data_IF_734160206757
#
_entry.id   IF_734160206757
#
_cell.length_a   1.000
_cell.length_b   1.000
_cell.length_c   1.000
_cell.angle_alpha   90.00
_cell.angle_beta   90.00
_cell.angle_gamma   90.00
#
_symmetry.space_group_name_H-M   'P 1'
#
loop_
_entity.id
_entity.type
_entity.pdbx_description
1 polymer ?
#
# COMPACT_ATOMS: atom_id res chain seq x y z
N UNK A 1 35.89 -17.42 -13.13
CA UNK A 1 35.59 -16.42 -12.25
C UNK A 1 34.34 -16.35 -12.06
N UNK A 2 33.46 -17.03 -10.73
CA UNK A 2 32.19 -17.28 -10.61
C UNK A 2 32.05 -15.97 -9.27
N UNK A 3 31.32 -14.80 -9.44
CA UNK A 3 31.09 -13.88 -8.91
C UNK A 3 30.06 -14.55 -7.83
N UNK A 4 30.99 -14.01 -6.56
CA UNK A 4 29.52 -14.35 -5.51
C UNK A 4 29.00 -13.37 -5.22
N UNK A 5 27.51 -12.97 -5.56
CA UNK A 5 26.46 -12.10 -5.31
C UNK A 5 26.49 -12.06 -3.62
N UNK A 6 27.07 -11.28 -3.39
CA UNK A 6 27.29 -11.02 -1.83
C UNK A 6 25.80 -10.64 -0.97
N UNK A 7 25.21 -11.54 -0.83
CA UNK A 7 23.89 -11.52 0.01
C UNK A 7 23.91 -10.81 1.46
N UNK A 8 24.17 -9.12 1.35
CA UNK A 8 24.21 -8.68 2.66
C UNK A 8 23.10 -9.15 3.24
N UNK A 9 23.23 -10.11 4.20
CA UNK A 9 22.13 -9.99 5.45
C UNK A 9 22.04 -9.23 6.53
N UNK A 10 21.75 -8.13 6.32
CA UNK A 10 21.77 -7.21 7.30
C UNK A 10 20.58 -7.24 8.26
N UNK A 11 21.46 -8.00 9.47
CA UNK A 11 20.07 -7.67 10.81
C UNK A 11 20.43 -6.22 11.21
N UNK A 12 20.02 -5.43 10.58
CA UNK A 12 19.54 -3.98 11.24
C UNK A 12 18.68 -3.76 12.35
N UNK A 13 19.55 -3.28 13.31
CA UNK A 13 19.19 -2.52 14.57
C UNK A 13 17.87 -1.09 14.02
N UNK A 14 16.17 -1.37 14.01
CA UNK A 14 15.75 -0.56 12.91
C UNK A 14 16.24 1.30 12.97
N UNK A 15 16.44 1.41 14.17
CA UNK A 15 16.80 2.95 14.53
C UNK A 15 17.06 3.73 12.98
N UNK A 16 17.67 3.07 12.29
CA UNK A 16 18.50 4.34 11.30
C UNK A 16 18.08 3.88 10.09
N UNK A 17 16.95 3.53 9.79
CA UNK A 17 16.14 3.43 8.34
C UNK A 17 14.64 4.11 8.44
N UNK A 18 13.91 4.52 9.88
CA UNK A 18 13.00 4.87 9.61
C UNK A 18 12.86 6.26 8.45
N UNK A 19 11.60 6.03 7.53
CA UNK A 19 11.05 7.15 7.16
C UNK A 19 12.30 7.86 6.28
N UNK A 20 13.67 6.97 6.12
CA UNK A 20 14.87 7.57 4.76
C UNK A 20 13.93 7.50 3.58
N UNK A 21 14.14 8.38 2.66
CA UNK A 21 14.07 8.26 1.04
C UNK A 21 15.14 7.34 0.05
N UNK A 22 15.58 6.66 0.71
CA UNK A 22 16.63 5.78 0.70
C UNK A 22 16.04 4.27 -0.52
N UNK A 23 17.12 4.69 -1.56
CA UNK A 23 16.66 3.64 -2.77
C UNK A 23 17.54 2.46 -2.29
N UNK A 24 16.70 0.71 -2.00
CA UNK A 24 17.43 0.26 -1.11
C UNK A 24 17.61 -1.39 -2.14
N UNK A 25 18.35 -2.07 -2.36
CA UNK A 25 18.48 -3.13 -3.82
C UNK A 25 19.08 -4.50 -2.57
N UNK A 26 18.54 -5.40 -3.35
CA UNK A 26 18.96 -6.85 -2.86
C UNK A 26 19.25 -6.93 -1.16
N UNK A 27 18.52 -6.37 -0.47
CA UNK A 27 18.29 -6.47 1.06
C UNK A 27 16.79 -7.62 1.91
N UNK A 28 17.60 -8.25 2.44
CA UNK A 28 16.64 -8.87 3.22
C UNK A 28 15.97 -8.41 4.53
N UNK A 29 15.31 -7.50 4.91
CA UNK A 29 14.93 -7.39 6.23
C UNK A 29 14.28 -8.25 7.10
N UNK A 30 14.23 -8.50 7.82
CA UNK A 30 13.51 -9.82 8.88
C UNK A 30 13.27 -9.16 10.45
N UNK A 31 12.30 -9.52 10.66
CA UNK A 31 12.15 -9.32 12.89
C UNK A 31 12.34 -7.92 13.03
N UNK A 32 11.05 -7.29 12.97
CA UNK A 32 10.71 -5.37 13.48
C UNK A 32 10.04 -5.18 14.08
N UNK A 33 9.71 -4.05 14.75
CA UNK A 33 8.68 -3.98 15.65
C UNK A 33 9.24 -2.13 15.89
N UNK A 34 8.57 -1.17 14.58
CA UNK A 34 8.49 -0.11 14.92
C UNK A 34 7.14 0.62 15.72
N UNK A 35 7.75 1.17 16.35
CA UNK A 35 6.62 1.65 17.38
C UNK A 35 6.78 3.19 17.74
N UNK A 36 5.36 3.86 18.17
CA UNK A 36 5.44 5.52 17.97
C UNK A 36 6.02 6.53 17.52
N UNK A 37 6.12 6.37 16.37
CA UNK A 37 7.08 7.06 15.78
C UNK A 37 6.11 7.99 14.52
N UNK A 38 6.77 9.00 14.01
CA UNK A 38 5.99 10.31 13.51
C UNK A 38 7.12 10.50 12.28
N UNK A 39 6.62 10.16 10.78
CA UNK A 39 7.74 10.37 9.65
C UNK A 39 7.07 11.59 8.95
N UNK A 40 8.07 12.29 8.89
CA UNK A 40 7.47 13.87 8.16
C UNK A 40 8.07 13.78 7.21
N UNK A 41 7.84 14.00 5.96
CA UNK A 41 8.72 14.07 4.53
C UNK A 41 8.17 15.54 3.88
N UNK A 42 9.08 16.55 3.70
CA UNK A 42 8.86 17.70 2.50
C UNK A 42 9.23 17.45 1.50
N UNK A 43 9.33 16.64 0.30
CA UNK A 43 9.65 16.62 -0.59
C UNK A 43 9.65 15.70 -2.04
N UNK A 44 10.58 15.24 -2.83
CA UNK A 44 9.74 14.90 -4.11
C UNK A 44 10.28 13.20 -3.82
N UNK A 45 10.08 12.58 -2.47
CA UNK A 45 10.58 11.11 -2.85
C UNK A 45 9.39 10.31 -1.86
N UNK A 46 9.32 8.94 -2.08
CA UNK A 46 8.64 7.99 -1.93
C UNK A 46 8.84 7.74 -0.01
N UNK A 47 7.63 7.75 1.19
CA UNK A 47 8.10 7.43 2.39
C UNK A 47 7.28 5.86 2.75
N UNK A 48 8.31 5.23 3.41
CA UNK A 48 7.90 4.17 4.00
C UNK A 48 8.37 4.15 5.65
N UNK A 49 7.35 3.51 6.03
CA UNK A 49 7.74 3.07 7.31
C UNK A 49 9.30 2.22 7.62
N UNK A 50 9.55 1.67 6.65
CA UNK A 50 10.73 1.29 6.46
C UNK A 50 11.58 1.59 5.49
N UNK A 51 11.23 1.39 4.10
CA UNK A 51 11.84 2.10 3.33
C UNK A 51 11.51 2.60 2.31
N UNK A 52 11.63 3.85 1.73
CA UNK A 52 11.28 5.10 0.35
C UNK A 52 10.76 4.52 -0.71
N UNK A 53 11.87 3.69 -1.24
CA UNK A 53 12.30 3.16 -2.35
C UNK A 53 12.96 2.24 -2.55
N UNK A 54 12.16 1.20 -3.40
CA UNK A 54 13.18 -0.53 -3.87
C UNK A 54 13.40 -0.11 -5.35
N UNK A 55 14.80 -0.18 -5.60
CA UNK A 55 15.16 -0.23 -7.02
C UNK A 55 15.51 -1.79 -7.66
N UNK A 56 15.66 -2.78 -6.75
CA UNK A 56 15.85 -4.01 -7.14
C UNK A 56 15.18 -4.84 -5.88
N UNK A 57 15.28 -6.10 -6.29
CA UNK A 57 14.58 -7.25 -5.18
C UNK A 57 15.05 -7.41 -3.82
N UNK A 58 13.81 -6.72 -3.16
CA UNK A 58 13.96 -6.70 -1.33
C UNK A 58 13.06 -6.98 -0.47
N UNK A 59 13.11 -8.45 0.01
CA UNK A 59 12.46 -9.53 0.70
C UNK A 59 12.35 -8.75 2.11
N UNK A 60 11.10 -8.46 2.43
CA UNK A 60 10.80 -7.99 3.93
C UNK A 60 9.42 -9.03 4.57
N UNK A 61 10.10 -9.28 5.66
CA UNK A 61 9.53 -10.32 6.61
C UNK A 61 9.25 -10.06 8.09
N UNK A 62 8.17 -10.53 8.63
CA UNK A 62 7.65 -10.64 9.76
C UNK A 62 8.33 -9.48 10.65
N UNK A 63 7.92 -8.37 9.52
CA UNK A 63 7.76 -6.78 10.57
C UNK A 63 6.26 -6.16 11.23
N UNK A 64 6.30 -5.86 11.79
CA UNK A 64 4.98 -5.06 12.72
C UNK A 64 5.34 -3.58 12.84
N UNK A 65 4.41 -2.60 12.37
CA UNK A 65 4.27 -1.07 12.38
C UNK A 65 3.32 -1.03 13.31
N UNK A 66 3.63 0.00 14.22
CA UNK A 66 1.97 0.01 15.44
C UNK A 66 2.05 1.87 15.86
N UNK A 67 1.14 2.21 16.07
CA UNK A 67 1.08 3.08 16.39
C UNK A 67 2.11 5.05 15.60
N UNK A 68 2.27 4.10 14.42
CA UNK A 68 3.23 5.30 13.32
C UNK A 68 2.50 6.24 12.61
N UNK A 69 2.67 7.57 12.65
CA UNK A 69 2.10 8.45 11.84
C UNK A 69 3.25 9.03 10.61
N UNK A 70 2.76 8.48 9.47
CA UNK A 70 3.53 8.82 8.23
C UNK A 70 2.91 9.65 7.87
N UNK A 71 3.07 10.59 7.29
CA UNK A 71 2.88 12.01 6.61
C UNK A 71 3.61 12.86 5.60
N UNK A 72 3.56 12.80 4.45
CA UNK A 72 4.61 13.08 3.27
C UNK A 72 3.71 13.82 2.10
N UNK A 73 4.36 14.66 2.01
CA UNK A 73 4.12 16.30 1.12
C UNK A 73 5.13 16.18 -0.33
N UNK A 74 4.20 15.85 -1.50
CA UNK A 74 5.06 15.49 -2.61
C UNK A 74 4.85 16.52 -4.10
N UNK A 75 5.59 17.25 -4.62
CA UNK A 75 5.51 17.94 -5.19
C UNK A 75 4.80 18.19 -6.39
N UNK A 76 4.36 17.04 -7.07
CA UNK A 76 3.77 16.44 -7.66
C UNK A 76 4.21 15.48 -8.90
N UNK A 77 4.96 14.39 -8.23
CA UNK A 77 6.00 13.56 -8.77
C UNK A 77 5.32 12.60 -9.59
N UNK A 78 4.98 11.90 -10.80
CA UNK A 78 4.54 10.60 -11.11
C UNK A 78 5.25 9.71 -10.13
N UNK A 79 4.19 8.67 -9.87
CA UNK A 79 5.33 6.92 -9.46
C UNK A 79 5.73 7.04 -7.78
N UNK A 80 5.50 8.01 -7.38
CA UNK A 80 5.83 8.46 -5.80
C UNK A 80 4.58 7.83 -5.13
N UNK A 81 4.78 7.28 -3.57
CA UNK A 81 3.96 7.19 -2.65
C UNK A 81 3.86 6.60 -1.14
N UNK A 82 3.40 7.09 -0.17
CA UNK A 82 3.24 6.74 1.36
C UNK A 82 2.86 5.65 1.47
N UNK A 83 4.17 4.84 2.58
CA UNK A 83 3.12 3.55 3.36
C UNK A 83 3.79 2.97 4.40
N UNK A 84 2.78 2.43 4.98
CA UNK A 84 3.56 1.76 6.45
C UNK A 84 5.04 0.94 6.04
N UNK A 85 4.77 0.31 4.97
CA UNK A 85 6.11 -0.74 4.99
C UNK A 85 7.34 0.18 4.13
N UNK A 86 6.43 0.19 2.31
CA UNK A 86 7.41 1.04 1.23
C UNK A 86 6.58 1.72 0.55
N UNK A 87 7.32 3.34 0.30
CA UNK A 87 6.73 4.06 -0.45
C UNK A 87 6.79 4.07 -1.63
N UNK A 88 7.67 3.63 -2.79
CA UNK A 88 7.52 2.94 -3.89
C UNK A 88 8.56 1.79 -3.74
N UNK A 89 7.37 0.27 -4.38
CA UNK A 89 8.20 -0.56 -4.57
C UNK A 89 8.14 -0.71 -6.21
N UNK A 90 9.81 -1.22 -6.71
CA UNK A 90 9.95 -1.61 -8.08
C UNK A 90 9.80 -3.10 -8.26
N UNK A 91 10.99 -4.18 -7.27
CA UNK A 91 10.40 -5.53 -7.21
C UNK A 91 10.51 -5.82 -5.20
N UNK A 92 9.35 -6.11 -5.08
CA UNK A 92 9.31 -7.07 -3.92
C UNK A 92 8.93 -7.80 -3.09
N UNK A 93 8.99 -8.63 -2.19
CA UNK A 93 8.35 -9.49 -1.54
C UNK A 93 8.25 -9.16 -0.42
N UNK A 94 7.25 -9.35 -0.04
CA UNK A 94 6.50 -8.68 1.42
C UNK A 94 5.58 -9.64 2.10
N UNK A 95 5.92 -10.66 3.11
CA UNK A 95 5.73 -11.82 4.05
C UNK A 95 5.16 -11.53 5.29
N UNK A 96 4.32 -11.89 6.07
CA UNK A 96 3.81 -11.95 7.54
C UNK A 96 4.12 -10.50 8.37
N UNK A 97 3.86 -9.29 7.38
CA UNK A 97 3.71 -7.98 7.47
C UNK A 97 2.44 -6.91 8.36
N UNK A 98 2.71 -6.72 9.61
CA UNK A 98 1.31 -5.92 9.63
C UNK A 98 1.71 -4.56 10.08
N UNK A 99 0.72 -3.55 9.59
CA UNK A 99 0.45 -2.14 10.36
C UNK A 99 -0.96 -2.27 10.91
N UNK A 100 -0.57 -1.47 12.08
CA UNK A 100 -1.78 -1.22 12.99
C UNK A 100 -1.53 -0.08 14.08
N UNK A 101 -3.15 0.64 14.21
CA UNK A 101 -2.87 1.59 14.87
C UNK A 101 -2.47 2.90 13.88
N UNK A 102 -2.03 2.73 12.64
CA UNK A 102 -1.27 3.65 12.06
C UNK A 102 -1.96 4.78 11.32
N UNK A 103 -1.61 6.02 11.42
CA UNK A 103 -2.00 7.26 10.30
C UNK A 103 -1.08 7.21 9.20
N UNK A 104 -1.39 6.65 7.75
CA UNK A 104 -0.68 7.20 6.78
C UNK A 104 -1.33 8.53 5.95
N UNK A 105 -0.69 9.64 5.80
CA UNK A 105 -1.21 10.58 5.13
C UNK A 105 -0.05 11.18 3.78
N UNK A 106 -0.88 10.97 2.41
CA UNK A 106 -0.31 11.23 1.64
C UNK A 106 -1.07 12.64 0.81
N UNK A 107 -0.53 13.64 0.45
CA UNK A 107 -0.70 14.87 0.11
C UNK A 107 0.05 14.90 -1.29
N UNK A 108 -1.05 15.03 -2.33
CA UNK A 108 -0.72 14.99 -3.90
C UNK A 108 0.33 13.37 -4.01
N UNK A 109 0.06 12.09 -3.52
CA UNK A 109 0.42 10.99 -4.65
C UNK A 109 -0.90 9.81 -3.21
N UNK A 110 -0.32 8.43 -3.65
CA UNK A 110 -0.96 7.42 -3.67
C UNK A 110 -0.32 7.06 -2.13
N UNK A 111 -1.07 6.77 -1.33
CA UNK A 111 -1.17 5.99 0.06
C UNK A 111 -1.63 4.90 0.32
N UNK A 112 -1.21 3.88 1.04
CA UNK A 112 -1.30 2.67 1.58
C UNK A 112 -0.90 2.18 3.13
N UNK A 113 -1.65 0.85 3.05
CA UNK A 113 -1.39 0.21 4.61
C UNK A 113 0.51 -0.49 3.93
N UNK A 114 0.82 -1.22 3.26
CA UNK A 114 1.42 -1.57 3.01
C UNK A 114 2.80 -0.88 2.16
N UNK A 115 2.34 -0.63 0.85
CA UNK A 115 3.10 0.01 -0.37
C UNK A 115 2.34 0.81 -1.27
N UNK A 116 3.16 2.14 -0.97
CA UNK A 116 2.03 3.62 -1.39
C UNK A 116 2.17 3.55 -3.06
N UNK A 117 3.25 2.96 -4.10
CA UNK A 117 3.05 2.96 -5.41
C UNK A 117 4.25 1.72 -5.87
N UNK A 118 3.32 0.65 -6.68
CA UNK A 118 4.04 -0.25 -7.45
C UNK A 118 4.36 0.03 -8.74
N UNK A 119 6.02 -0.45 -9.13
CA UNK A 119 6.04 -0.05 -10.59
C UNK A 119 6.68 -1.69 -10.93
N UNK A 120 6.68 -2.58 -10.49
CA UNK A 120 7.21 -3.78 -11.48
C UNK A 120 6.05 -4.98 -10.11
N UNK A 121 6.95 -5.84 -10.12
CA UNK A 121 6.39 -7.12 -9.55
C UNK A 121 6.51 -6.89 -8.17
N UNK A 122 5.45 -6.73 -7.82
CA UNK A 122 5.09 -7.56 -6.53
C UNK A 122 4.35 -8.37 -5.31
N UNK A 123 4.78 -8.82 -4.49
CA UNK A 123 4.35 -10.21 -3.81
C UNK A 123 3.75 -10.18 -2.11
N UNK A 124 2.89 -10.10 -1.75
CA UNK A 124 2.23 -9.48 -0.48
C UNK A 124 1.77 -10.86 0.16
N UNK A 125 2.16 -11.83 0.82
CA UNK A 125 2.08 -12.88 1.43
C UNK A 125 1.38 -12.90 3.04
N UNK A 126 0.45 -13.36 3.19
CA UNK A 126 0.02 -13.39 5.02
C UNK A 126 0.31 -12.04 5.89
N UNK A 127 -0.22 -10.83 5.16
CA UNK A 127 0.04 -9.23 5.82
C UNK A 127 -1.27 -8.90 6.20
N UNK A 128 -0.88 -8.12 7.30
CA UNK A 128 -2.34 -7.28 7.39
C UNK A 128 -2.37 -5.85 8.46
N UNK A 129 -3.73 -5.39 7.66
CA UNK A 129 -4.24 -3.80 8.02
C UNK A 129 -4.64 -3.65 9.02
N UNK A 130 -4.49 -3.70 10.46
CA UNK A 130 -5.86 -3.21 11.33
C UNK A 130 -5.76 -1.91 12.03
N UNK A 131 -7.03 -1.71 12.33
CA UNK A 131 -7.26 -0.11 12.50
C UNK A 131 -6.52 0.74 12.58
N UNK A 132 -5.99 1.28 11.47
CA UNK A 132 -5.23 2.27 10.87
C UNK A 132 -6.28 3.25 9.90
N UNK A 133 -5.61 4.06 9.76
CA UNK A 133 -6.18 5.84 9.02
C UNK A 133 -5.15 5.80 8.15
N UNK A 134 -5.53 5.58 6.32
CA UNK A 134 -4.96 5.61 5.35
C UNK A 134 -5.69 7.11 4.39
N UNK A 135 -5.06 8.07 4.09
CA UNK A 135 -5.71 9.02 3.45
C UNK A 135 -4.60 9.75 2.35
N UNK A 136 -5.58 10.17 1.27
CA UNK A 136 -5.08 10.65 0.16
C UNK A 136 -5.70 12.89 0.11
N UNK A 137 -5.06 13.46 0.93
CA UNK A 137 -5.80 14.31 1.30
C UNK A 137 -6.05 15.50 0.13
N UNK A 138 -5.23 15.33 -0.99
CA UNK A 138 -5.02 15.90 -2.42
C UNK A 138 -4.69 15.69 -3.31
N UNK A 139 -5.44 16.13 -4.57
CA UNK A 139 -4.74 16.48 -5.54
C UNK A 139 -5.39 16.52 -6.34
N UNK A 140 -5.65 17.47 -7.58
CA UNK A 140 -5.81 17.81 -9.09
C UNK A 140 -5.70 16.81 -9.92
N UNK A 141 -4.96 14.99 -9.54
CA UNK A 141 -4.64 14.31 -10.13
C UNK A 141 -5.33 13.03 -9.39
N UNK A 142 -5.00 11.95 -10.54
CA UNK A 142 -5.10 10.51 -10.59
C UNK A 142 -4.51 9.82 -9.36
N UNK A 143 -4.79 10.18 -8.16
CA UNK A 143 -4.13 9.51 -7.17
C UNK A 143 -4.86 8.49 -6.12
N UNK A 144 -4.84 7.77 -5.44
CA UNK A 144 -5.37 6.97 -5.18
C UNK A 144 -5.05 6.18 -3.38
N UNK A 145 -6.13 5.60 -2.70
CA UNK A 145 -5.79 5.31 -1.31
C UNK A 145 -6.17 3.98 -1.30
N UNK A 146 -4.59 3.10 -0.98
CA UNK A 146 -5.65 1.52 -0.59
C UNK A 146 -5.15 1.28 0.97
N UNK A 147 -5.75 -0.31 0.70
CA UNK A 147 -5.42 -0.87 2.23
C UNK A 147 -4.29 -1.60 1.78
N UNK A 148 -3.73 -2.01 1.13
CA UNK A 148 -2.25 -3.08 0.76
C UNK A 148 -1.73 -2.17 -0.49
N UNK A 149 -2.07 -1.52 -1.22
CA UNK A 149 -1.26 -0.89 -1.99
C UNK A 149 -2.24 0.38 -2.53
N UNK A 150 -1.47 1.62 -2.79
CA UNK A 150 -2.11 2.76 -3.26
C UNK A 150 -2.10 2.66 -4.51
N UNK A 151 -1.02 2.60 -5.18
CA UNK A 151 -1.61 2.24 -7.17
C UNK A 151 -0.59 1.11 -7.69
N UNK A 152 -1.04 0.14 -8.27
CA UNK A 152 -0.19 -0.72 -8.92
C UNK A 152 -0.34 0.23 -10.67
N UNK A 153 1.38 -0.07 -11.12
CA UNK A 153 1.16 -0.46 -12.64
C UNK A 153 1.67 -1.46 -12.94
N UNK A 154 1.12 -2.76 -12.47
CA UNK A 154 2.02 -4.09 -12.95
C UNK A 154 1.58 -5.41 -12.11
N UNK A 155 2.55 -6.76 -12.44
CA UNK A 155 1.77 -7.83 -11.92
C UNK A 155 1.76 -7.49 -9.99
N UNK A 156 0.90 -8.06 -9.65
CA UNK A 156 0.67 -8.19 -8.32
C UNK A 156 -0.41 -9.30 -7.41
N UNK A 157 0.86 -9.88 -7.41
CA UNK A 157 -0.21 -11.11 -5.95
C UNK A 157 -0.23 -10.21 -4.58
N UNK A 158 -1.56 -10.46 -4.38
CA UNK A 158 -2.05 -10.68 -2.83
C UNK A 158 -2.34 -11.82 -2.12
N UNK A 159 -2.04 -12.53 -1.13
CA UNK A 159 -2.69 -13.87 -0.94
C UNK A 159 -2.67 -13.66 0.51
N UNK A 160 -3.82 -14.58 1.00
CA UNK A 160 -3.92 -14.47 2.73
C UNK A 160 -3.42 -13.27 3.45
N UNK A 161 -4.04 -12.25 3.25
CA UNK A 161 -4.03 -10.64 3.59
C UNK A 161 -5.24 -10.30 3.85
N UNK A 162 -4.72 -9.91 5.10
CA UNK A 162 -6.34 -9.12 6.10
C UNK A 162 -6.43 -7.41 6.00
N UNK A 163 -7.43 -6.73 5.88
CA UNK A 163 -7.83 -5.96 6.46
C UNK A 163 -8.82 -5.44 7.31
N UNK A 164 -8.81 -5.17 8.24
CA UNK A 164 -9.71 -4.71 8.96
C UNK A 164 -9.81 -3.43 9.95
N UNK A 165 -11.22 -3.22 10.31
CA UNK A 165 -11.18 -1.96 11.17
C UNK A 165 -10.74 -0.70 10.67
N UNK A 166 -10.41 -0.56 9.31
CA UNK A 166 -9.34 0.78 8.17
C UNK A 166 -10.50 1.77 8.06
N UNK A 167 -9.95 2.75 8.10
CA UNK A 167 -10.64 3.76 7.35
C UNK A 167 -9.85 4.61 6.03
N UNK A 168 -10.34 4.49 4.90
CA UNK A 168 -9.83 5.13 3.67
C UNK A 168 -10.11 6.59 3.35
N UNK A 169 -9.65 7.26 2.95
CA UNK A 169 -9.97 8.71 2.26
C UNK A 169 -9.42 8.93 1.07
N UNK A 170 -9.73 9.07 0.03
CA UNK A 170 -9.30 9.43 -0.74
C UNK A 170 -10.05 10.77 -1.34
N UNK A 171 -9.39 11.52 -2.28
CA UNK A 171 -10.08 12.45 -3.75
C UNK A 171 -10.46 11.46 -4.52
N UNK A 172 -9.54 10.80 -5.29
CA UNK A 172 -10.13 10.21 -7.01
C UNK A 172 -10.33 8.93 -6.08
N UNK A 173 -9.75 7.86 -5.75
CA UNK A 173 -10.67 6.72 -5.81
C UNK A 173 -9.88 5.98 -4.71
N UNK A 174 -10.74 5.23 -3.57
CA UNK A 174 -10.21 4.10 -2.40
C UNK A 174 -10.69 2.92 -2.63
N UNK A 175 -9.84 1.71 -2.41
CA UNK A 175 -9.96 0.43 -2.64
C UNK A 175 -9.75 -0.10 -1.62
N UNK A 176 -10.49 -1.43 -1.11
CA UNK A 176 -9.66 -1.86 0.04
C UNK A 176 -8.72 -2.52 0.04
N UNK A 177 -8.28 -3.53 -1.35
CA UNK A 177 -6.93 -3.98 -1.63
C UNK A 177 -6.09 -3.09 -2.22
N UNK A 178 -6.48 -2.08 -3.16
CA UNK A 178 -5.57 -1.46 -4.06
C UNK A 178 -6.60 -0.39 -4.60
N UNK A 179 -6.16 0.86 -3.88
CA UNK A 179 -6.61 2.30 -4.30
C UNK A 179 -7.03 2.16 -6.24
N UNK A 180 -5.70 1.93 -6.69
CA UNK A 180 -6.02 2.06 -8.73
C UNK A 180 -5.31 1.40 -9.11
N UNK A 181 -5.55 1.14 -10.16
CA UNK A 181 -4.96 0.33 -11.06
C UNK A 181 -4.14 0.69 -12.24
N UNK A 182 -3.54 1.00 -13.09
CA UNK A 182 -3.01 1.41 -13.80
C UNK A 182 -2.85 0.68 -15.22
N UNK A 183 -2.71 0.82 -16.37
CA UNK A 183 -3.24 0.19 -17.69
C UNK A 183 -2.07 -1.21 -17.87
N UNK A 184 -2.36 -2.36 -18.26
CA UNK A 184 -1.29 -3.11 -18.16
C UNK A 184 -0.34 -4.46 -17.51
N UNK A 185 -1.73 -3.60 -15.95
CA UNK A 185 -1.25 -4.68 -14.90
C UNK A 185 -2.04 -5.72 -14.43
N UNK A 186 -1.49 -6.78 -14.18
CA UNK A 186 -2.23 -8.25 -13.21
C UNK A 186 -2.15 -8.47 -12.03
N UNK A 187 -3.28 -8.09 -11.31
CA UNK A 187 -4.02 -8.49 -10.26
C UNK A 187 -4.62 -9.70 -9.60
N UNK A 188 -3.94 -9.85 -9.17
CA UNK A 188 -4.19 -11.65 -7.79
C UNK A 188 -4.63 -11.78 -6.86
N UNK A 189 -5.82 -11.53 -6.24
CA UNK A 189 -6.13 -11.61 -4.25
C UNK A 189 -6.69 -12.40 -4.45
N UNK A 190 -5.92 -13.42 -3.49
CA UNK A 190 -6.59 -15.10 -3.11
C UNK A 190 -6.78 -15.24 -1.76
N UNK A 191 -7.52 -15.70 -1.39
CA UNK A 191 -7.99 -16.19 0.30
C UNK A 191 -7.73 -15.04 1.24
N UNK A 192 -8.03 -13.72 0.71
CA UNK A 192 -8.02 -13.00 1.43
C UNK A 192 -9.33 -11.79 2.23
N UNK A 193 -9.05 -10.94 3.38
CA UNK A 193 -10.38 -10.72 3.45
C UNK A 193 -9.95 -9.32 4.33
N UNK A 194 -11.47 -8.76 4.39
CA UNK A 194 -11.81 -7.12 4.37
C UNK A 194 -12.88 -7.08 5.42
N UNK A 195 -12.52 -7.14 6.52
CA UNK A 195 -13.77 -6.42 7.71
C UNK A 195 -14.18 -5.67 8.60
N UNK A 196 -14.56 -4.82 8.08
CA UNK A 196 -15.07 -3.40 8.65
C UNK A 196 -14.37 -2.15 8.25
N UNK A 197 -14.89 -1.84 6.88
CA UNK A 197 -13.54 -0.26 6.11
C UNK A 197 -14.31 0.85 6.26
N UNK A 198 -14.83 1.68 6.42
CA UNK A 198 -14.82 3.06 5.99
C UNK A 198 -14.09 3.82 4.92
N UNK A 199 -14.78 3.89 3.97
CA UNK A 199 -14.24 4.44 2.44
C UNK A 199 -14.89 5.88 2.04
N UNK A 200 -13.90 6.71 1.82
CA UNK A 200 -14.83 8.54 1.12
C UNK A 200 -14.27 8.44 0.04
N UNK A 201 -14.86 8.83 -0.58
CA UNK A 201 -13.90 9.53 -2.27
C UNK A 201 -14.45 10.49 -2.92
N UNK A 202 -14.16 11.16 -2.56
CA UNK A 202 -14.77 12.43 -3.47
C UNK A 202 -14.84 13.50 -5.20
N UNK A 203 -14.20 12.15 -5.74
CA UNK A 203 -14.31 12.75 -7.12
C UNK A 203 -14.63 11.53 -8.26
N UNK A 204 -13.81 10.22 -8.33
CA UNK A 204 -14.23 9.63 -9.09
C UNK A 204 -14.86 7.84 -8.65
N UNK A 205 -14.39 7.78 -7.66
CA UNK A 205 -15.10 6.74 -7.27
C UNK A 205 -14.57 5.97 -6.22
N UNK A 206 -15.52 4.55 -5.68
CA UNK A 206 -15.29 4.06 -4.24
C UNK A 206 -15.71 2.55 -4.68
N UNK A 207 -14.28 1.97 -4.80
CA UNK A 207 -14.30 0.25 -4.83
C UNK A 207 -14.02 -0.68 -3.82
N UNK A 208 -15.08 -1.49 -3.24
CA UNK A 208 -14.36 -2.33 -2.51
C UNK A 208 -13.57 -3.20 -3.46
N UNK A 209 -12.20 -3.82 -2.88
CA UNK A 209 -11.63 -4.75 -3.95
C UNK A 209 -10.23 -3.85 -4.54
N UNK A 210 -10.68 -3.62 -6.03
CA UNK A 210 -9.71 -2.79 -6.79
C UNK A 210 -10.13 -1.94 -7.94
N UNK A 211 -9.98 -0.95 -7.97
CA UNK A 211 -10.59 -0.15 -9.04
C UNK A 211 -9.87 0.13 -10.42
N UNK A 212 -10.69 0.36 -11.37
CA UNK A 212 -10.81 0.38 -12.80
C UNK A 212 -9.67 -1.13 -13.23
N UNK A 213 -10.16 -2.36 -13.72
CA UNK A 213 -9.62 -3.64 -14.07
C UNK A 213 -10.18 -3.49 -15.91
N UNK A 214 -8.37 -3.62 -16.48
CA UNK A 214 -8.54 -4.43 -17.71
C UNK A 214 -8.15 -5.90 -17.39
N UNK A 215 -7.03 -6.58 -16.65
CA UNK A 215 -7.30 -7.89 -16.29
C UNK A 215 -6.86 -8.41 -14.64
N UNK A 216 -7.57 -8.61 -13.92
CA UNK A 216 -7.42 -9.45 -12.57
C UNK A 216 -8.24 -10.96 -12.35
N UNK A 217 -7.77 -11.38 -10.79
CA UNK A 217 -8.34 -12.53 -10.21
C UNK A 217 -8.36 -12.43 -8.93
N UNK A 218 -10.13 -11.84 -8.21
CA UNK A 218 -10.22 -12.45 -6.87
C UNK A 218 -10.53 -13.89 -6.50
N UNK A 219 -9.86 -14.36 -5.93
CA UNK A 219 -10.63 -16.04 -5.68
C UNK A 219 -10.33 -16.57 -3.82
N UNK A 220 -11.68 -16.76 -3.68
CA UNK A 220 -11.72 -17.37 -1.85
C UNK A 220 -11.38 -16.18 -1.44
N UNK A 221 -11.89 -14.90 -1.82
CA UNK A 221 -11.86 -13.74 -0.59
C UNK A 221 -13.14 -13.11 -0.26
N UNK A 222 -13.17 -12.76 0.47
CA UNK A 222 -14.30 -11.95 1.53
C UNK A 222 -14.63 -10.37 1.80
N UNK A 223 -15.38 -10.08 1.59
CA UNK A 223 -15.20 -8.76 2.31
C UNK A 223 -17.01 -8.47 2.84
N UNK A 224 -16.73 -7.83 3.84
CA UNK A 224 -17.64 -7.93 5.64
C UNK A 224 -17.84 -6.21 5.74
N UNK A 225 -18.87 -5.86 6.26
CA UNK A 225 -19.42 -4.49 6.36
C UNK A 225 -18.18 -3.26 6.12
N UNK A 226 -19.23 -2.89 5.29
CA UNK A 226 -18.23 -1.80 4.01
C UNK A 226 -19.23 -0.80 4.58
N UNK A 227 -19.16 0.54 4.68
CA UNK A 227 -19.02 1.63 4.87
C UNK A 227 -19.17 2.78 4.46
N UNK A 228 -19.99 2.84 3.06
CA UNK A 228 -19.21 3.95 2.18
C UNK A 228 -20.28 5.61 2.48
N UNK A 229 -19.07 6.93 3.10
CA UNK A 229 -19.35 7.67 4.18
C UNK A 229 -19.27 8.87 3.12
N UNK A 230 -19.17 9.03 1.61
CA UNK A 230 -19.80 9.91 1.10
C UNK A 230 -18.64 9.72 -0.50
N UNK A 231 -19.51 9.99 -1.44
CA UNK A 231 -19.76 9.96 -3.47
C UNK A 231 -20.47 11.78 -3.36
N UNK A 232 -19.32 12.38 -3.82
CA UNK A 232 -19.83 13.25 -4.80
C UNK A 232 -19.44 13.19 -6.03
N UNK A 233 -20.31 13.70 -7.07
CA UNK A 233 -19.83 13.42 -8.67
C UNK A 233 -19.94 11.58 -9.09
N UNK A 234 -20.79 11.16 -9.53
CA UNK A 234 -20.70 9.68 -10.14
C UNK A 234 -21.09 9.89 -11.83
N UNK A 235 -19.83 10.45 -12.36
CA UNK A 235 -19.53 9.53 -13.96
C UNK A 235 -18.97 8.87 -13.75
N UNK A 236 -19.94 7.30 -13.55
CA UNK A 236 -19.96 6.01 -13.19
C UNK A 236 -18.92 5.32 -12.07
N UNK A 237 -19.14 4.31 -11.77
CA UNK A 237 -18.07 3.13 -11.40
C UNK A 237 -18.01 3.24 -9.03
N UNK A 238 -18.82 3.31 -9.15
CA UNK A 238 -19.04 2.16 -8.01
C UNK A 238 -19.47 0.81 -8.51
N UNK A 239 -18.42 -0.60 -7.92
CA UNK A 239 -18.33 -1.58 -8.30
C UNK A 239 -17.99 -2.07 -7.08
N UNK A 240 -18.88 -3.00 -6.46
CA UNK A 240 -18.79 -4.19 -5.39
C UNK A 240 -18.24 -5.42 -6.12
N UNK A 241 -17.19 -5.45 -6.46
CA UNK A 241 -16.46 -6.77 -7.26
C UNK A 241 -16.49 -8.23 -6.26
N UNK A 242 -17.77 -8.82 -5.79
CA UNK A 242 -17.20 -10.19 -4.97
C UNK A 242 -17.91 -10.87 -5.20
N UNK A 243 -17.67 -12.02 -5.46
CA UNK A 243 -18.15 -13.26 -5.22
C UNK A 243 -19.41 -13.84 -4.07
N UNK A 244 -20.77 -13.24 -4.09
CA UNK A 244 -21.20 -14.12 -2.92
C UNK A 244 -20.95 -15.39 -2.00
N UNK A 245 -21.32 -16.25 -1.50
CA UNK A 245 -21.20 -17.55 -1.05
C UNK A 245 -22.22 -18.13 -1.85
#
# INVERSE_FOLDING_TARGET
MTSEVLHQKILVELEQFIGSSQSLSNIDITQSIIQNSSILSNGDYSIGGIIGITISNVSITNITIKYVNITAFFANISGAGAAGIIGKADIAIIINCSVEYSIINSVNQASAGLVGYSQLNLTIINCSINNSVINNNNSIHLYSTGGIIGVSNNTVLIDNCMISNCTMDSITFSGSFIGMQLKDSSIQILNSQVHTIQMRCKQCGIISGTVKLESYTVKNSQVSDIIILTVIQLNNCVSLIFQPK
#
